data_IF_809571209996
#
_entry.id   IF_809571209996
#
_cell.length_a   1.000
_cell.length_b   1.000
_cell.length_c   1.000
_cell.angle_alpha   90.00
_cell.angle_beta   90.00
_cell.angle_gamma   90.00
#
_symmetry.space_group_name_H-M   'P 1'
#
loop_
_entity.id
_entity.type
_entity.pdbx_description
1 polymer ?
#
# COMPACT_ATOMS: atom_id res chain seq x y z
N UNK A 1 -2.51 25.42 19.59
CA UNK A 1 -2.73 24.02 20.24
C UNK A 1 -1.31 23.14 19.35
N UNK A 2 -1.15 22.88 19.98
CA UNK A 2 0.33 21.83 19.33
C UNK A 2 -0.03 20.52 18.92
N UNK A 3 -0.14 20.80 17.20
CA UNK A 3 -0.46 19.74 16.54
C UNK A 3 0.19 18.57 17.12
N UNK A 4 0.89 18.29 17.78
CA UNK A 4 1.96 16.73 18.20
C UNK A 4 1.38 16.19 19.18
N UNK A 5 0.19 16.67 19.45
CA UNK A 5 -0.64 15.85 20.13
C UNK A 5 -1.67 15.08 19.51
N UNK A 6 -1.67 15.12 18.07
CA UNK A 6 -2.62 14.60 17.08
C UNK A 6 -1.52 13.22 16.92
N UNK A 7 -0.57 13.54 16.44
CA UNK A 7 0.46 12.29 16.16
C UNK A 7 0.39 11.11 17.08
N UNK A 8 0.31 9.98 16.78
CA UNK A 8 0.84 8.29 17.30
C UNK A 8 1.96 8.66 17.63
N UNK A 9 2.52 7.51 18.51
CA UNK A 9 4.06 7.59 18.82
C UNK A 9 4.38 6.48 17.16
N UNK A 10 5.53 7.16 17.25
CA UNK A 10 6.67 6.61 15.58
C UNK A 10 6.34 8.04 15.06
N UNK A 11 5.06 9.05 14.46
CA UNK A 11 4.80 9.58 13.63
C UNK A 11 5.12 11.54 13.88
N UNK A 12 5.63 11.81 13.07
CA UNK A 12 5.31 13.17 13.00
C UNK A 12 4.11 13.47 12.70
N UNK A 13 3.29 14.98 12.75
CA UNK A 13 2.13 15.55 12.01
C UNK A 13 2.87 16.21 11.23
N UNK A 14 1.94 16.46 10.00
CA UNK A 14 2.89 17.33 9.04
C UNK A 14 1.88 18.56 8.88
N UNK A 15 0.70 18.29 8.32
CA UNK A 15 -0.42 19.35 7.85
C UNK A 15 -2.04 18.40 8.19
N UNK A 16 -2.69 19.12 8.18
CA UNK A 16 -3.99 18.98 7.82
C UNK A 16 -4.59 19.18 6.68
N UNK A 17 -5.26 19.53 5.99
CA UNK A 17 -5.85 20.05 4.73
C UNK A 17 -7.38 19.23 4.11
N UNK A 18 -8.58 19.94 4.25
CA UNK A 18 -9.68 19.33 3.82
C UNK A 18 -10.24 18.14 4.26
N UNK A 19 -9.63 18.10 5.70
CA UNK A 19 -10.03 16.49 6.87
C UNK A 19 -8.91 15.62 6.56
N UNK A 20 -8.14 15.53 5.53
CA UNK A 20 -7.16 14.49 5.43
C UNK A 20 -5.88 15.05 6.47
N UNK A 21 -5.54 14.25 7.27
CA UNK A 21 -4.55 14.37 8.29
C UNK A 21 -3.31 14.03 7.27
N UNK A 22 -2.17 14.48 7.17
CA UNK A 22 -0.37 14.08 6.94
C UNK A 22 0.03 13.71 7.90
N UNK A 23 0.74 12.38 7.82
CA UNK A 23 2.22 11.98 8.82
C UNK A 23 3.33 12.01 8.22
N UNK A 24 4.07 11.54 9.00
CA UNK A 24 5.64 11.22 8.33
C UNK A 24 6.00 10.03 9.20
N UNK A 25 6.23 8.64 9.51
CA UNK A 25 6.81 8.05 10.05
C UNK A 25 8.58 8.17 10.64
N UNK A 26 8.31 8.28 11.66
CA UNK A 26 9.86 8.57 11.98
C UNK A 26 11.08 7.64 11.66
N UNK A 27 10.82 6.40 11.43
CA UNK A 27 11.56 4.99 11.20
C UNK A 27 12.54 5.40 9.71
N UNK A 28 11.21 5.59 8.54
CA UNK A 28 11.76 5.92 7.00
C UNK A 28 11.25 6.46 6.31
N UNK A 29 10.58 7.62 6.79
CA UNK A 29 10.08 8.46 6.84
C UNK A 29 8.64 8.34 5.58
N UNK A 30 8.53 7.07 5.41
CA UNK A 30 7.05 6.75 5.47
C UNK A 30 5.84 7.96 5.31
N UNK A 31 5.29 8.12 3.98
CA UNK A 31 4.16 9.47 4.07
C UNK A 31 2.94 8.26 4.40
N UNK A 32 2.13 8.92 5.48
CA UNK A 32 0.69 8.53 6.00
C UNK A 32 -0.53 9.39 5.57
N UNK A 33 -1.34 9.16 5.11
CA UNK A 33 -3.07 9.84 4.68
C UNK A 33 -3.95 9.26 5.39
N UNK A 34 -4.61 10.28 6.67
CA UNK A 34 -5.71 9.50 7.22
C UNK A 34 -6.83 10.61 6.99
N UNK A 35 -7.68 10.22 6.43
CA UNK A 35 -9.42 10.81 6.54
C UNK A 35 -10.11 9.52 7.30
N UNK A 36 -11.08 10.38 8.54
CA UNK A 36 -12.25 9.39 8.77
C UNK A 36 -13.16 10.47 8.22
N UNK A 37 -13.85 9.17 8.18
CA UNK A 37 -15.42 9.35 7.49
C UNK A 37 -16.28 8.77 8.34
N UNK A 38 -17.37 8.93 8.67
CA UNK A 38 -17.98 8.13 9.53
C UNK A 38 -19.76 7.93 9.08
N UNK A 39 -19.64 8.17 7.79
CA UNK A 39 -20.68 8.20 7.14
C UNK A 39 -21.14 6.63 6.83
N UNK A 40 -20.12 5.80 6.82
CA UNK A 40 -20.72 3.82 6.93
C UNK A 40 -20.37 3.94 7.39
N UNK A 41 -19.91 1.99 7.82
CA UNK A 41 -19.21 1.16 8.45
C UNK A 41 -17.96 0.53 7.51
N UNK A 42 -17.44 1.30 6.83
CA UNK A 42 -16.31 0.92 6.27
C UNK A 42 -15.35 1.44 6.11
N UNK A 43 -14.01 0.56 6.07
CA UNK A 43 -12.73 1.23 5.99
C UNK A 43 -11.98 0.92 4.58
N UNK A 44 -10.78 1.74 4.17
CA UNK A 44 -10.09 1.61 2.89
C UNK A 44 -9.08 1.82 3.20
N UNK A 45 -7.51 0.98 2.72
CA UNK A 45 -6.56 0.80 3.11
C UNK A 45 -6.37 1.05 1.66
N UNK A 46 -4.78 1.92 1.67
CA UNK A 46 -4.23 1.94 -0.03
C UNK A 46 -2.68 2.11 0.31
N UNK A 47 -2.10 1.08 -0.23
CA UNK A 47 -0.33 1.76 -0.21
C UNK A 47 -0.28 1.66 -1.78
N UNK A 48 0.79 2.80 -1.56
CA UNK A 48 1.11 3.81 -2.84
C UNK A 48 2.37 3.18 -3.21
N UNK A 49 3.05 2.99 -4.06
CA UNK A 49 4.15 3.16 -4.24
C UNK A 49 4.81 3.82 -5.86
N UNK A 50 5.05 4.84 -5.54
CA UNK A 50 5.96 5.86 -6.76
C UNK A 50 6.81 5.39 -6.96
N UNK A 51 6.02 4.14 -8.47
CA UNK A 51 7.01 3.59 -9.58
C UNK A 51 6.25 2.99 -10.08
N UNK A 52 6.67 2.99 -11.43
CA UNK A 52 5.60 2.58 -13.03
C UNK A 52 6.61 2.98 -14.24
N UNK A 53 5.58 2.48 -15.37
CA UNK A 53 6.69 2.13 -16.94
C UNK A 53 7.66 3.54 -16.52
N UNK A 54 6.82 4.96 -16.13
CA UNK A 54 7.85 6.09 -16.60
C UNK A 54 9.13 6.51 -15.52
N UNK A 55 9.14 5.35 -14.80
CA UNK A 55 10.64 4.92 -13.96
C UNK A 55 11.65 4.18 -14.89
N UNK A 56 11.34 3.51 -15.89
CA UNK A 56 11.58 2.41 -16.91
C UNK A 56 12.73 3.23 -17.34
N UNK A 57 14.09 2.58 -18.00
CA UNK A 57 14.80 2.87 -18.57
C UNK A 57 14.75 2.44 -20.19
N UNK A 58 15.43 2.94 -20.54
CA UNK A 58 15.79 3.14 -22.09
C UNK A 58 15.87 1.60 -22.46
N UNK A 59 15.05 0.36 -23.24
CA UNK A 59 15.08 -1.00 -23.13
C UNK A 59 14.75 -1.89 -22.49
N UNK A 60 14.42 -1.50 -21.62
CA UNK A 60 13.44 -2.25 -20.48
C UNK A 60 12.23 -1.67 -20.27
N UNK A 61 11.43 -1.47 -21.31
CA UNK A 61 10.09 -1.40 -21.31
C UNK A 61 9.44 -2.33 -21.14
N UNK A 62 8.70 -2.23 -20.11
CA UNK A 62 7.12 -2.99 -19.74
C UNK A 62 8.13 -3.86 -18.50
N UNK A 63 8.88 -3.53 -17.63
CA UNK A 63 9.64 -4.63 -16.80
C UNK A 63 8.68 -4.40 -15.57
N UNK A 64 8.14 -2.56 -15.34
CA UNK A 64 7.19 -2.79 -14.09
C UNK A 64 5.69 -3.78 -14.20
N UNK A 65 5.79 -3.56 -15.56
CA UNK A 65 4.01 -4.70 -15.88
C UNK A 65 4.47 -6.17 -15.74
N UNK A 66 5.87 -6.68 -16.20
CA UNK A 66 5.89 -7.90 -15.76
C UNK A 66 6.16 -8.29 -14.56
N UNK A 67 6.72 -7.24 -13.61
CA UNK A 67 6.74 -7.22 -12.10
C UNK A 67 5.80 -7.92 -11.61
N UNK A 68 4.94 -6.70 -11.83
CA UNK A 68 3.19 -7.10 -11.43
C UNK A 68 2.53 -8.44 -11.72
N UNK A 69 2.59 -9.23 -13.27
CA UNK A 69 2.40 -10.55 -12.69
C UNK A 69 3.10 -11.23 -12.25
N UNK A 70 4.74 -11.26 -12.25
CA UNK A 70 5.43 -12.02 -11.62
C UNK A 70 5.38 -12.27 -9.90
N UNK A 71 4.67 -10.80 -9.44
CA UNK A 71 4.21 -11.01 -7.79
C UNK A 71 2.78 -11.72 -7.67
N UNK A 72 2.24 -12.66 -8.28
CA UNK A 72 1.23 -13.44 -8.44
C UNK A 72 1.82 -14.86 -8.58
N UNK A 73 3.12 -15.24 -9.59
CA UNK A 73 3.51 -16.15 -9.62
C UNK A 73 4.14 -17.00 -8.02
N UNK A 74 4.45 -16.22 -7.51
CA UNK A 74 4.85 -16.97 -6.00
C UNK A 74 6.41 -16.35 -5.62
N UNK A 75 6.89 -16.70 -4.33
CA UNK A 75 8.15 -16.50 -4.21
C UNK A 75 9.01 -17.55 -2.83
N UNK A 76 9.71 -17.50 -2.43
CA UNK A 76 10.09 -18.35 -1.56
C UNK A 76 9.20 -18.42 -0.29
N UNK A 77 8.41 -17.68 0.13
CA UNK A 77 7.78 -18.32 1.51
C UNK A 77 6.04 -17.99 0.69
N UNK A 78 5.89 -17.34 -0.02
CA UNK A 78 4.75 -17.44 -0.67
C UNK A 78 4.03 -18.08 -2.01
N UNK A 79 4.00 -19.21 -2.45
CA UNK A 79 3.78 -20.24 -3.45
C UNK A 79 3.03 -21.38 -3.84
N UNK A 80 1.96 -21.51 -4.64
CA UNK A 80 1.58 -22.52 -4.92
C UNK A 80 1.71 -24.07 -4.61
N UNK A 81 2.95 -24.31 -4.59
CA UNK A 81 3.05 -25.93 -4.45
C UNK A 81 3.29 -26.06 -2.56
N UNK A 82 3.96 -24.61 -1.67
CA UNK A 82 3.14 -24.65 -0.08
C UNK A 82 2.04 -24.50 0.18
N UNK A 83 0.73 -24.31 -1.13
CA UNK A 83 -0.56 -23.86 -0.60
C UNK A 83 -0.50 -22.37 -0.15
N UNK A 84 0.48 -21.35 -0.21
CA UNK A 84 0.68 -20.29 0.81
C UNK A 84 0.89 -19.21 -0.77
N UNK A 85 0.02 -19.49 -1.92
CA UNK A 85 0.17 -18.11 -2.86
C UNK A 85 -0.64 -17.46 -2.57
N UNK A 86 -0.02 -16.25 -2.95
CA UNK A 86 -0.65 -14.90 -2.05
C UNK A 86 -2.24 -14.98 -2.66
N UNK A 87 -2.70 -15.35 -4.00
CA UNK A 87 -4.09 -15.03 -4.12
C UNK A 87 -4.73 -16.76 -2.51
N UNK A 88 -4.44 -17.40 -3.12
CA UNK A 88 -4.77 -18.63 -1.71
C UNK A 88 -4.85 -18.05 -0.40
N UNK A 89 -3.95 -17.35 -0.11
CA UNK A 89 -4.20 -16.73 1.87
C UNK A 89 -4.93 -15.42 2.01
N UNK A 90 -4.98 -14.58 0.53
CA UNK A 90 -6.44 -13.68 0.62
C UNK A 90 -7.83 -14.12 0.20
N UNK A 91 -7.92 -15.43 -0.21
CA UNK A 91 -9.08 -16.07 -0.77
C UNK A 91 -9.57 -16.58 0.78
N UNK A 92 -8.30 -17.66 1.44
CA UNK A 92 -8.83 -17.86 2.52
C UNK A 92 -9.65 -17.16 4.02
N UNK A 93 -9.35 -16.01 3.85
CA UNK A 93 -9.51 -14.81 4.84
C UNK A 93 -11.27 -14.12 4.15
N UNK A 94 -11.27 -14.35 2.86
CA UNK A 94 -13.05 -14.04 2.38
C UNK A 94 -12.96 -12.88 1.25
N UNK A 95 -11.74 -12.75 0.85
CA UNK A 95 -11.43 -11.44 0.20
C UNK A 95 -11.26 -11.30 -1.38
N UNK A 96 -12.12 -10.73 -1.53
CA UNK A 96 -12.20 -10.62 -3.75
C UNK A 96 -10.65 -10.09 -3.96
N UNK A 97 -10.64 -10.30 -4.93
CA UNK A 97 -8.80 -10.08 -5.34
C UNK A 97 -8.81 -10.23 -7.07
N UNK A 98 -8.56 -9.07 -7.78
CA UNK A 98 -8.48 -8.54 -8.55
C UNK A 98 -7.26 -7.76 -9.01
N UNK A 99 -6.61 -7.39 -10.11
CA UNK A 99 -5.19 -7.00 -10.72
C UNK A 99 -5.47 -6.52 -12.05
N UNK A 100 -5.32 -5.21 -12.30
CA UNK A 100 -5.56 -4.78 -13.45
C UNK A 100 -4.19 -3.37 -13.92
N UNK A 101 -3.97 -3.40 -15.27
CA UNK A 101 -2.73 -2.35 -15.16
C UNK A 101 -3.22 -1.67 -16.45
#
# INVERSE_FOLDING_TARGET
>A
MSNNNLAPDGFNFIQESHGINEYNLKSNGLRVLTLSDRSAPVATFMVTYHVGSRNEAIGYTGSTHLLEHLMFKGSRNFNKEKGTAIWDELQSIGAQINATT
#
